data_IF_921110765789
#
_entry.id   IF_921110765789
#
_cell.length_a   1.000
_cell.length_b   1.000
_cell.length_c   1.000
_cell.angle_alpha   90.00
_cell.angle_beta   90.00
_cell.angle_gamma   90.00
#
_symmetry.space_group_name_H-M   'P 1'
#
loop_
_entity.id
_entity.type
_entity.pdbx_description
1 polymer ?
#
# COMPACT_ATOMS: atom_id res chain seq x y z
N UNK A 1 13.80 8.37 25.11
CA UNK A 1 12.35 8.12 24.34
C UNK A 1 11.03 7.26 24.56
N UNK A 2 10.20 8.40 24.94
CA UNK A 2 8.80 7.91 25.45
C UNK A 2 8.26 7.04 24.41
N UNK A 3 7.44 6.01 24.25
CA UNK A 3 6.85 5.17 23.39
C UNK A 3 5.87 5.95 23.30
N UNK A 4 5.78 6.50 21.49
CA UNK A 4 4.43 6.72 20.91
C UNK A 4 3.68 6.07 21.80
N UNK A 5 2.00 6.55 21.86
CA UNK A 5 0.87 5.97 22.19
C UNK A 5 0.52 5.02 20.80
N UNK A 6 -0.13 4.14 20.91
CA UNK A 6 0.19 2.79 19.72
C UNK A 6 -1.23 3.50 18.73
N UNK A 7 -2.00 4.20 19.34
CA UNK A 7 -2.97 4.76 19.04
C UNK A 7 -2.72 6.38 17.69
N UNK A 8 -1.23 7.04 18.28
CA UNK A 8 -0.79 8.03 17.75
C UNK A 8 0.30 8.22 16.41
N UNK A 9 0.72 6.65 16.40
CA UNK A 9 1.61 6.96 15.93
C UNK A 9 1.02 5.79 14.14
N UNK A 10 0.06 5.90 13.94
CA UNK A 10 -0.91 5.69 12.77
C UNK A 10 -1.89 6.91 12.35
N UNK A 11 -1.12 7.70 12.99
CA UNK A 11 -2.10 9.22 12.60
C UNK A 11 -1.86 9.69 11.32
N UNK A 12 -2.43 10.04 10.43
CA UNK A 12 -2.20 10.86 9.08
C UNK A 12 -1.37 11.90 9.54
N UNK A 13 -1.16 12.51 10.44
CA UNK A 13 -0.23 13.84 10.51
C UNK A 13 1.04 13.02 10.36
N UNK A 14 1.32 12.00 10.85
CA UNK A 14 2.86 12.02 11.19
C UNK A 14 3.59 11.83 9.29
N UNK A 15 2.48 11.62 8.37
CA UNK A 15 2.50 11.89 6.65
C UNK A 15 2.25 12.59 6.55
N UNK A 16 1.46 14.04 7.04
CA UNK A 16 1.23 14.86 6.65
C UNK A 16 1.71 15.90 5.87
N UNK A 17 3.51 16.29 6.27
CA UNK A 17 4.75 16.96 5.02
C UNK A 17 4.65 16.32 4.14
N UNK A 18 4.51 15.36 3.65
CA UNK A 18 4.46 14.51 2.23
C UNK A 18 3.09 14.67 1.67
N UNK A 19 2.00 14.36 2.47
CA UNK A 19 0.42 14.43 1.67
C UNK A 19 0.34 15.97 1.61
N UNK A 20 0.94 17.12 1.99
CA UNK A 20 0.90 18.43 1.70
C UNK A 20 1.28 19.25 0.17
N UNK A 21 2.14 18.02 -0.47
CA UNK A 21 2.70 17.76 -1.61
C UNK A 21 2.13 16.64 -2.54
N UNK A 22 1.24 16.07 -2.15
CA UNK A 22 0.44 14.88 -3.26
C UNK A 22 -0.65 15.56 -3.89
N UNK A 23 0.05 15.37 -5.16
CA UNK A 23 -1.10 15.23 -6.17
C UNK A 23 -1.97 13.99 -6.91
N UNK A 24 -3.06 13.62 -6.15
CA UNK A 24 -4.05 13.15 -6.18
C UNK A 24 -4.14 13.04 -8.25
N UNK A 25 -3.84 11.37 -8.56
CA UNK A 25 -4.49 11.03 -9.72
C UNK A 25 -5.25 11.48 -10.04
N UNK A 26 -5.68 11.94 -11.48
CA UNK A 26 -6.86 12.37 -12.71
C UNK A 26 -7.34 10.91 -12.63
N UNK A 27 -9.07 11.14 -12.99
CA UNK A 27 -9.62 9.87 -13.75
C UNK A 27 -9.88 8.93 -12.70
N UNK A 28 -10.86 8.04 -13.46
CA UNK A 28 -11.33 6.62 -12.92
C UNK A 28 -10.39 5.43 -12.82
N UNK A 29 -10.05 5.20 -11.80
CA UNK A 29 -9.22 3.89 -11.50
C UNK A 29 -10.26 2.85 -11.59
N UNK A 30 -10.21 2.01 -12.69
CA UNK A 30 -10.47 0.45 -12.98
C UNK A 30 -9.94 -0.15 -12.66
N UNK A 31 -9.93 -1.60 -11.81
CA UNK A 31 -9.26 -2.32 -11.18
C UNK A 31 -9.80 -3.57 -12.06
N UNK A 32 -10.59 -3.30 -12.76
CA UNK A 32 -10.61 -4.36 -13.92
C UNK A 32 -9.79 -4.43 -15.12
N UNK A 33 -8.99 -3.20 -15.46
CA UNK A 33 -8.52 -2.85 -16.47
C UNK A 33 -7.10 -3.50 -16.61
N UNK A 34 -6.24 -3.59 -17.34
CA UNK A 34 -5.06 -3.57 -17.59
C UNK A 34 -4.70 -1.85 -16.68
N UNK A 35 -3.78 -1.94 -15.94
CA UNK A 35 -3.08 -0.98 -14.78
C UNK A 35 -1.33 -0.68 -14.50
N UNK A 36 -0.89 0.62 -14.35
CA UNK A 36 0.07 0.53 -13.69
C UNK A 36 0.02 1.56 -12.43
N UNK A 37 0.48 0.86 -11.30
CA UNK A 37 0.62 1.98 -10.39
C UNK A 37 2.08 2.26 -9.45
N UNK A 38 2.58 3.44 -9.60
CA UNK A 38 3.64 3.79 -9.23
C UNK A 38 3.40 4.65 -7.43
N UNK A 39 4.36 4.32 -6.80
CA UNK A 39 4.27 4.75 -5.79
C UNK A 39 5.88 5.18 -5.38
N UNK A 40 5.87 6.18 -4.79
CA UNK A 40 7.27 6.77 -3.92
C UNK A 40 7.14 5.79 -3.11
N UNK A 41 8.34 5.31 -2.07
CA UNK A 41 8.65 5.07 -0.97
C UNK A 41 9.07 6.30 -0.23
N UNK A 42 8.41 6.25 1.61
CA UNK A 42 9.09 7.08 2.38
C UNK A 42 9.08 6.46 3.83
N UNK A 43 10.45 7.17 4.30
CA UNK A 43 10.77 6.22 5.58
C UNK A 43 10.26 8.01 6.52
N UNK A 44 9.92 8.08 7.53
CA UNK A 44 9.74 8.82 8.35
C UNK A 44 9.66 8.46 10.04
N UNK A 45 11.55 8.54 10.06
CA UNK A 45 12.18 8.19 11.25
C UNK A 45 12.47 10.24 11.96
N UNK A 46 13.42 11.12 11.60
CA UNK A 46 13.37 12.15 12.18
C UNK A 46 12.50 13.13 11.08
N UNK A 47 12.92 13.41 9.72
CA UNK A 47 12.20 14.13 8.92
C UNK A 47 11.82 13.47 7.54
N UNK A 48 10.34 13.14 7.07
CA UNK A 48 10.29 12.42 5.90
C UNK A 48 11.48 12.74 4.92
N UNK A 49 11.90 11.09 4.39
CA UNK A 49 12.39 11.04 3.47
C UNK A 49 12.30 10.31 2.15
N UNK A 50 12.16 10.68 1.30
CA UNK A 50 11.60 9.56 -0.24
C UNK A 50 13.15 8.64 -0.08
N UNK A 51 12.68 7.17 -0.43
CA UNK A 51 13.83 6.16 -0.27
C UNK A 51 13.87 5.28 -1.37
N UNK A 52 13.07 5.54 -2.20
CA UNK A 52 12.96 4.66 -2.92
C UNK A 52 11.37 5.15 -4.23
N UNK A 53 10.93 3.65 -5.08
CA UNK A 53 10.04 3.39 -6.00
C UNK A 53 9.57 2.34 -5.83
N UNK A 54 7.91 2.08 -5.90
CA UNK A 54 7.47 0.53 -6.02
C UNK A 54 6.58 0.36 -7.06
N UNK A 55 6.35 0.19 -8.51
CA UNK A 55 5.68 0.16 -9.23
C UNK A 55 4.99 -1.71 -9.62
N UNK A 56 3.74 -1.68 -9.42
CA UNK A 56 2.92 -2.37 -9.81
C UNK A 56 2.34 -2.45 -10.92
N UNK A 57 2.40 -3.58 -11.87
CA UNK A 57 1.86 -3.73 -13.20
C UNK A 57 0.56 -5.03 -13.32
N UNK A 58 -0.36 -4.46 -13.27
CA UNK A 58 -1.59 -5.45 -13.37
C UNK A 58 -1.65 -5.90 -14.82
N UNK A 59 -1.72 -7.02 -15.50
CA UNK A 59 -2.53 -7.38 -16.89
C UNK A 59 -3.23 -8.48 -16.53
N UNK A 60 -4.43 -8.56 -17.71
CA UNK A 60 -5.33 -9.69 -18.04
C UNK A 60 -4.76 -10.77 -18.96
N UNK A 61 -4.76 -11.86 -18.16
CA UNK A 61 -4.38 -13.12 -18.99
C UNK A 61 -5.31 -13.66 -19.45
N UNK A 62 -5.68 -15.04 -20.05
CA UNK A 62 -6.86 -16.06 -20.29
C UNK A 62 -7.10 -16.68 -19.14
N UNK A 63 -6.41 -16.83 -18.18
CA UNK A 63 -6.11 -17.76 -16.91
C UNK A 63 -6.50 -16.92 -15.30
N UNK A 64 -6.56 -15.46 -15.71
CA UNK A 64 -7.20 -14.66 -14.20
C UNK A 64 -5.83 -13.08 -14.85
N UNK A 65 -5.76 -12.77 -13.30
CA UNK A 65 -4.55 -11.61 -13.86
C UNK A 65 -2.85 -11.62 -13.28
N UNK A 66 -1.82 -11.25 -13.97
CA UNK A 66 -0.57 -11.38 -13.56
C UNK A 66 -0.14 -10.24 -13.38
N UNK A 67 0.24 -10.14 -12.04
CA UNK A 67 0.87 -8.98 -10.97
C UNK A 67 2.62 -8.65 -11.64
N UNK A 68 3.29 -8.01 -11.77
CA UNK A 68 4.23 -7.58 -11.69
C UNK A 68 4.81 -6.70 -10.90
N UNK A 69 5.88 -6.56 -9.64
CA UNK A 69 6.74 -6.13 -8.83
C UNK A 69 7.50 -5.44 -8.89
N UNK A 70 8.02 -4.18 -9.38
CA UNK A 70 9.07 -3.32 -9.73
C UNK A 70 9.08 -2.99 -8.38
N UNK A 71 10.33 -2.71 -7.31
CA UNK A 71 10.76 -2.54 -6.10
C UNK A 71 12.21 -1.75 -6.07
N UNK A 72 12.35 -0.88 -5.96
CA UNK A 72 13.73 0.27 -5.66
C UNK A 72 13.90 0.54 -4.79
N UNK A 73 15.03 0.37 -3.03
CA UNK A 73 14.70 1.28 -2.34
C UNK A 73 16.09 1.55 -1.74
N UNK A 74 16.76 2.87 -1.68
CA UNK A 74 17.93 2.89 -1.21
C UNK A 74 18.43 2.21 0.38
N UNK A 75 19.56 1.66 0.47
CA UNK A 75 19.72 1.18 1.76
C UNK A 75 20.94 2.12 2.39
N UNK A 76 21.61 2.20 3.52
CA UNK A 76 22.63 3.18 3.82
C UNK A 76 23.90 2.88 3.14
N UNK A 77 24.36 3.88 2.60
CA UNK A 77 25.79 3.48 2.33
C UNK A 77 25.43 3.65 0.36
N UNK A 78 24.45 4.57 -0.49
CA UNK A 78 24.22 4.63 -0.86
C UNK A 78 24.34 2.90 -2.15
N UNK A 79 23.93 2.20 -1.11
CA UNK A 79 23.34 1.17 -1.92
C UNK A 79 21.83 0.61 -2.54
N UNK A 80 21.49 0.02 -3.16
CA UNK A 80 19.93 -0.27 -3.37
C UNK A 80 19.35 -1.54 -3.02
N UNK A 81 18.34 -1.69 -2.27
CA UNK A 81 17.27 -2.97 -2.49
C UNK A 81 16.82 -2.77 -3.63
N UNK A 82 16.83 -4.07 -4.47
CA UNK A 82 15.82 -4.65 -5.16
C UNK A 82 15.39 -5.84 -5.66
N UNK A 83 13.77 -5.23 -5.96
CA UNK A 83 12.80 -6.50 -5.62
C UNK A 83 12.23 -6.92 -7.12
N UNK A 84 12.32 -7.55 -7.87
CA UNK A 84 11.13 -7.75 -9.03
C UNK A 84 10.50 -9.50 -8.60
N UNK A 85 9.09 -9.02 -8.46
CA UNK A 85 8.13 -10.43 -8.56
C UNK A 85 7.26 -10.31 -9.33
N UNK A 86 6.50 -11.59 -9.47
CA UNK A 86 5.57 -11.71 -10.29
C UNK A 86 4.44 -12.76 -9.90
N UNK A 87 3.58 -11.96 -9.58
CA UNK A 87 2.34 -12.62 -8.79
C UNK A 87 0.83 -13.13 -9.77
N UNK A 88 0.48 -14.74 -10.01
CA UNK A 88 -0.39 -15.07 -10.48
C UNK A 88 -1.62 -15.08 -10.05
N UNK A 89 -2.66 -14.53 -9.89
CA UNK A 89 -4.04 -14.63 -9.40
C UNK A 89 -4.85 -14.96 -10.36
N UNK A 90 -6.19 -16.16 -9.71
CA UNK A 90 -7.24 -16.43 -10.55
C UNK A 90 -8.28 -15.74 -9.95
N UNK A 91 -9.41 -15.63 -11.01
CA UNK A 91 -10.98 -15.59 -10.91
C UNK A 91 -11.30 -13.80 -11.25
N UNK A 92 -12.22 -13.80 -11.73
CA UNK A 92 -12.87 -12.67 -12.21
C UNK A 92 -12.87 -12.38 -10.49
N UNK A 93 -12.98 -10.51 -10.08
CA UNK A 93 -13.26 -10.20 -8.91
C UNK A 93 -12.17 -10.07 -7.66
N UNK A 94 -11.80 -11.55 -7.18
CA UNK A 94 -11.01 -11.51 -6.02
C UNK A 94 -9.64 -11.91 -6.72
N UNK A 95 -8.14 -11.56 -5.98
CA UNK A 95 -7.27 -12.02 -6.18
C UNK A 95 -6.76 -13.30 -5.77
N UNK A 96 -7.62 -14.42 -6.42
CA UNK A 96 -7.25 -15.66 -5.80
C UNK A 96 -6.15 -16.29 -6.06
N UNK A 97 -4.76 -16.00 -4.76
CA UNK A 97 -3.40 -16.18 -5.44
C UNK A 97 -3.11 -17.74 -5.92
N UNK A 98 -2.32 -17.72 -7.01
CA UNK A 98 -2.39 -19.39 -7.56
C UNK A 98 -0.93 -19.72 -7.76
N UNK A 99 0.17 -18.81 -8.03
CA UNK A 99 1.66 -18.84 -8.12
C UNK A 99 2.63 -17.29 -8.00
N UNK A 100 3.52 -17.40 -7.52
CA UNK A 100 4.31 -16.28 -7.04
C UNK A 100 5.77 -16.33 -7.24
N UNK A 101 6.23 -15.70 -7.84
CA UNK A 101 7.74 -16.03 -7.58
C UNK A 101 8.38 -14.34 -7.66
N UNK A 102 9.35 -14.13 -7.06
CA UNK A 102 10.57 -13.14 -6.98
C UNK A 102 11.84 -13.47 -6.72
N UNK A 103 12.83 -12.21 -7.20
CA UNK A 103 13.74 -11.75 -6.75
C UNK A 103 14.18 -10.89 -5.98
N UNK A 104 14.74 -11.07 -5.06
CA UNK A 104 15.41 -9.78 -4.22
C UNK A 104 17.06 -9.58 -4.38
N UNK A 105 17.62 -8.44 -4.65
CA UNK A 105 19.11 -8.23 -4.57
C UNK A 105 19.66 -6.62 -4.15
N UNK A 106 20.58 -6.80 -3.35
CA UNK A 106 21.29 -5.74 -2.97
C UNK A 106 22.20 -5.18 -3.84
N UNK A 107 22.13 -4.07 -4.38
CA UNK A 107 22.97 -3.79 -5.37
C UNK A 107 24.88 -2.27 -4.55
N UNK A 108 25.32 -2.26 -4.90
CA UNK A 108 26.69 -1.26 -4.76
C UNK A 108 26.67 -0.22 -5.21
N UNK A 109 27.36 0.89 -5.32
CA UNK A 109 26.90 2.31 -6.10
C UNK A 109 28.02 2.02 -7.13
N UNK A 110 28.83 1.25 -7.45
CA UNK A 110 29.05 0.34 -8.79
C UNK A 110 28.29 -0.44 -9.47
N UNK A 111 26.79 -0.28 -8.91
CA UNK A 111 25.79 -1.14 -9.60
C UNK A 111 25.90 -2.42 -9.39
N UNK A 112 26.59 -3.07 -8.80
CA UNK A 112 26.98 -4.87 -8.89
C UNK A 112 26.44 -5.02 -7.60
N UNK A 113 25.69 -6.49 -7.99
CA UNK A 113 25.08 -7.12 -6.98
C UNK A 113 25.78 -7.46 -5.91
N UNK A 114 25.22 -7.15 -4.60
CA UNK A 114 26.58 -7.62 -3.27
C UNK A 114 26.16 -9.20 -3.03
N UNK A 115 27.51 -9.79 -3.30
CA UNK A 115 27.84 -11.26 -2.87
C UNK A 115 26.37 -11.56 -1.46
N UNK A 116 26.05 -12.58 -1.86
CA UNK A 116 25.20 -13.61 -0.65
C UNK A 116 24.08 -12.55 -0.37
N UNK A 117 23.52 -11.35 -0.75
CA UNK A 117 22.44 -10.83 -0.93
C UNK A 117 21.22 -10.78 -1.58
N UNK A 118 21.62 -11.96 -2.86
CA UNK A 118 20.65 -12.24 -3.67
C UNK A 118 19.77 -13.12 -3.14
N UNK A 119 18.68 -13.21 -3.25
CA UNK A 119 17.77 -13.60 -2.66
C UNK A 119 16.51 -14.55 -3.74
N UNK A 120 16.29 -15.60 -3.79
CA UNK A 120 15.02 -15.65 -4.45
C UNK A 120 13.66 -16.47 -3.89
N UNK A 121 12.72 -16.25 -3.98
CA UNK A 121 11.52 -17.12 -3.74
C UNK A 121 10.59 -16.92 -4.11
N UNK A 122 9.72 -18.28 -4.32
CA UNK A 122 8.84 -18.77 -5.01
C UNK A 122 7.73 -19.55 -3.95
N UNK A 123 6.35 -19.73 -4.88
CA UNK A 123 5.23 -20.21 -4.08
C UNK A 123 4.18 -20.66 -4.97
N UNK A 124 3.47 -21.67 -4.59
CA UNK A 124 2.58 -22.05 -5.72
C UNK A 124 1.10 -22.75 -4.18
N UNK A 125 -0.24 -22.53 -5.19
CA UNK A 125 -1.23 -23.44 -4.58
C UNK A 125 -1.01 -24.67 -4.90
N UNK A 126 -1.52 -25.74 -3.94
CA UNK A 126 -2.07 -26.82 -4.59
C UNK A 126 -2.99 -26.91 -3.58
N UNK A 127 -3.80 -28.37 -3.97
CA UNK A 127 -5.42 -28.30 -3.99
C UNK A 127 -5.33 -27.80 -1.68
N UNK A 128 -4.93 -28.12 -1.24
CA UNK A 128 -4.87 -28.50 0.30
C UNK A 128 -3.88 -27.65 0.63
N UNK A 129 -2.66 -27.43 0.03
CA UNK A 129 -1.38 -26.69 0.10
C UNK A 129 -1.14 -25.51 0.30
N UNK A 130 -0.35 -24.80 0.23
CA UNK A 130 0.31 -23.59 -0.26
C UNK A 130 2.13 -24.29 0.02
N UNK A 131 2.96 -24.50 -1.20
CA UNK A 131 4.20 -24.66 -0.87
C UNK A 131 4.72 -23.67 -1.67
N UNK A 132 5.81 -23.53 -0.46
CA UNK A 132 6.84 -22.59 -0.69
C UNK A 132 8.06 -23.18 -1.46
N UNK A 133 9.19 -22.45 -2.04
CA UNK A 133 10.28 -23.01 -2.44
C UNK A 133 11.45 -21.85 -2.29
N UNK A 134 12.45 -21.98 -1.95
CA UNK A 134 13.65 -20.77 -1.34
C UNK A 134 14.86 -21.67 -1.51
N UNK A 135 15.40 -21.29 -2.68
CA UNK A 135 17.24 -22.38 -3.08
C UNK A 135 16.78 -23.64 -3.41
N UNK A 136 17.04 -24.57 -2.75
CA UNK A 136 16.77 -25.78 -3.37
C UNK A 136 15.73 -26.35 -1.96
N UNK A 137 15.17 -25.72 -0.90
CA UNK A 137 14.29 -26.13 0.12
C UNK A 137 13.15 -25.68 -0.09
N UNK A 138 12.19 -26.96 -0.26
CA UNK A 138 10.57 -26.63 -0.56
C UNK A 138 10.10 -27.13 0.87
N UNK A 139 9.00 -26.07 1.43
CA UNK A 139 8.52 -26.37 2.72
C UNK A 139 6.82 -25.95 2.30
N UNK A 140 5.67 -26.88 3.04
CA UNK A 140 4.53 -27.09 2.73
C UNK A 140 3.96 -27.20 4.00
N UNK A 141 2.69 -25.88 3.69
CA UNK A 141 2.19 -25.30 4.82
C UNK A 141 0.78 -25.39 4.53
N UNK A 142 -0.68 -26.11 5.16
CA UNK A 142 -2.27 -26.02 5.28
C UNK A 142 -2.60 -24.98 4.47
N UNK A 143 -3.47 -24.91 3.29
CA UNK A 143 -4.01 -24.12 3.19
C UNK A 143 -5.69 -23.86 3.39
N UNK A 144 -5.41 -22.74 4.26
CA UNK A 144 -7.07 -22.83 5.29
C UNK A 144 -7.87 -21.21 4.92
N UNK A 145 -7.54 -20.58 4.49
CA UNK A 145 -7.97 -19.29 3.59
C UNK A 145 -7.42 -19.46 2.45
N UNK A 146 -8.53 -18.53 1.31
CA UNK A 146 -7.39 -17.26 0.83
C UNK A 146 -6.22 -16.69 0.85
N UNK A 147 -5.01 -16.51 0.26
CA UNK A 147 -4.25 -16.16 0.63
C UNK A 147 -4.07 -14.97 -0.16
N UNK A 148 -3.37 -13.76 0.54
CA UNK A 148 -2.94 -12.32 -0.30
C UNK A 148 -1.45 -12.28 0.00
N UNK A 149 -1.09 -11.39 -1.08
CA UNK A 149 0.77 -10.42 -0.99
C UNK A 149 0.32 -9.49 -0.25
N UNK A 150 0.86 -8.19 0.38
CA UNK A 150 1.25 -7.22 0.37
C UNK A 150 0.33 -5.74 -0.97
N UNK A 151 1.22 -7.00 -1.86
CA UNK A 151 0.78 -5.93 -3.58
C UNK A 151 -0.20 -6.33 -3.96
N UNK A 152 -0.97 -7.24 -3.76
CA UNK A 152 -1.75 -8.21 -4.21
C UNK A 152 -3.15 -7.66 -3.33
N UNK A 153 -3.14 -6.65 -2.69
CA UNK A 153 -3.97 -6.66 -1.08
C UNK A 153 -4.59 -5.04 -1.99
N UNK A 154 -3.85 -4.46 -2.20
CA UNK A 154 -4.01 -2.75 -3.44
C UNK A 154 -5.08 -3.42 -4.58
N UNK A 155 -5.13 -4.32 -5.54
CA UNK A 155 -6.23 -4.87 -6.11
C UNK A 155 -7.18 -5.31 -5.73
N UNK A 156 -6.90 -5.59 -4.59
CA UNK A 156 -8.12 -6.27 -3.60
C UNK A 156 -9.27 -5.57 -3.34
N UNK A 157 -8.82 -4.22 -2.56
CA UNK A 157 -9.34 -3.47 -1.55
C UNK A 157 -9.64 -2.38 -2.97
N UNK A 158 -9.00 -1.77 -3.97
CA UNK A 158 -9.60 -1.62 -5.28
C UNK A 158 -11.34 -1.81 -5.62
N UNK A 159 -11.02 -2.89 -6.02
CA UNK A 159 -12.29 -3.84 -6.43
C UNK A 159 -13.62 -3.90 -5.92
N UNK A 160 -13.28 -3.94 -4.14
CA UNK A 160 -13.86 -4.18 -2.48
C UNK A 160 -14.73 -2.60 -2.48
N UNK A 161 -13.90 -1.21 -2.67
CA UNK A 161 -14.27 0.05 -2.67
C UNK A 161 -15.36 0.54 -4.14
N UNK A 162 -15.65 0.01 -4.51
CA UNK A 162 -16.86 -0.42 -5.44
C UNK A 162 -18.04 -0.76 -4.61
N UNK A 163 -18.14 -1.42 -4.26
CA UNK A 163 -19.50 -1.98 -3.32
C UNK A 163 -19.87 -1.43 -2.11
N UNK A 164 -21.38 -1.36 -1.66
CA UNK A 164 -22.06 -0.63 -0.24
C UNK A 164 -21.92 -1.56 0.64
N UNK A 165 -22.09 -2.31 0.36
CA UNK A 165 -21.69 -3.68 1.41
C UNK A 165 -20.57 -4.43 1.76
N UNK A 166 -19.43 -3.97 1.76
CA UNK A 166 -17.99 -4.17 2.48
C UNK A 166 -17.91 -5.15 4.01
N UNK A 167 -17.91 -6.41 4.06
CA UNK A 167 -17.68 -7.14 5.35
C UNK A 167 -16.50 -7.70 5.09
N UNK A 168 -15.54 -7.38 6.63
CA UNK A 168 -14.35 -7.55 6.72
C UNK A 168 -14.12 -9.11 6.25
N UNK A 169 -12.73 -8.77 5.37
CA UNK A 169 -12.09 -9.92 5.02
C UNK A 169 -11.61 -10.82 5.47
N UNK A 170 -11.27 -11.86 5.94
CA UNK A 170 -10.42 -12.89 6.30
C UNK A 170 -10.16 -13.53 5.41
N UNK A 171 -8.18 -13.52 5.46
CA UNK A 171 -7.37 -13.95 4.99
C UNK A 171 -6.13 -14.56 5.27
N UNK A 172 -5.39 -15.59 4.50
CA UNK A 172 -4.51 -15.85 5.45
C UNK A 172 -3.20 -14.54 4.45
N UNK A 173 -1.90 -14.25 4.48
CA UNK A 173 -1.13 -13.26 4.15
C UNK A 173 0.28 -13.69 4.28
N UNK A 174 0.77 -13.70 3.08
CA UNK A 174 2.37 -13.98 2.36
C UNK A 174 3.06 -12.71 2.83
N UNK A 175 3.93 -12.74 3.19
CA UNK A 175 5.00 -11.70 3.98
C UNK A 175 6.68 -12.29 3.69
N UNK A 176 7.11 -10.97 2.48
CA UNK A 176 8.66 -11.32 1.57
C UNK A 176 8.35 -12.95 0.84
N UNK A 177 7.30 -13.08 0.59
CA UNK A 177 6.71 -14.45 -0.67
C UNK A 177 6.87 -15.27 0.38
N UNK A 178 7.71 -15.60 1.23
CA UNK A 178 7.48 -17.23 2.44
C UNK A 178 6.94 -17.16 3.57
N UNK A 179 6.87 -15.96 4.37
CA UNK A 179 6.16 -15.92 5.74
C UNK A 179 4.96 -15.62 5.61
N UNK A 180 4.20 -17.05 5.74
CA UNK A 180 2.68 -17.42 6.12
C UNK A 180 2.17 -16.88 7.48
N UNK A 181 1.53 -15.70 7.16
CA UNK A 181 0.36 -15.36 8.43
C UNK A 181 -0.90 -15.48 8.65
N UNK A 182 -1.56 -16.21 9.38
CA UNK A 182 -2.47 -17.44 9.41
C UNK A 182 -3.74 -16.25 9.93
N UNK A 183 -5.02 -16.41 9.67
CA UNK A 183 -6.20 -15.86 10.37
C UNK A 183 -5.57 -14.03 10.27
N UNK A 184 -5.15 -13.33 9.03
CA UNK A 184 -5.74 -11.87 8.72
C UNK A 184 -6.63 -11.42 9.06
N UNK A 185 -6.66 -9.96 9.15
CA UNK A 185 -8.28 -9.27 9.13
C UNK A 185 -8.27 -8.22 7.86
N UNK A 186 -8.43 -8.31 7.05
CA UNK A 186 -8.78 -6.95 6.54
C UNK A 186 -9.76 -6.22 6.49
N UNK A 187 -10.02 -4.75 7.36
CA UNK A 187 -11.74 -4.30 7.45
C UNK A 187 -11.56 -2.99 6.94
N UNK A 188 -12.87 -2.14 7.22
CA UNK A 188 -12.55 -0.72 7.22
C UNK A 188 -12.26 0.04 8.79
N UNK A 189 -11.75 0.64 8.57
CA UNK A 189 -11.27 1.70 9.73
C UNK A 189 -12.15 2.90 9.12
N UNK A 190 -11.89 3.32 8.58
CA UNK A 190 -12.50 4.79 8.25
C UNK A 190 -13.18 4.66 6.82
N UNK A 191 -14.18 5.57 7.18
CA UNK A 191 -15.02 6.21 5.43
C UNK A 191 -15.04 7.81 5.92
N UNK A 192 -14.81 8.18 4.62
CA UNK A 192 -15.19 9.85 4.80
C UNK A 192 -14.38 10.85 3.70
N UNK A 193 -14.72 12.17 3.59
CA UNK A 193 -14.41 12.90 2.94
C UNK A 193 -12.87 13.44 3.18
N UNK A 194 -11.45 13.45 2.62
CA UNK A 194 -10.32 14.07 3.09
C UNK A 194 -9.81 14.93 1.95
N UNK A 195 -9.11 15.97 2.20
CA UNK A 195 -8.91 16.93 1.35
C UNK A 195 -7.38 16.85 1.44
N UNK A 196 -6.70 16.08 0.34
CA UNK A 196 -5.53 15.66 -0.24
C UNK A 196 -5.03 16.81 -1.18
N UNK A 197 -3.62 16.94 -0.77
CA UNK A 197 -2.68 18.09 -1.60
C UNK A 197 -2.99 19.87 -1.44
N UNK A 198 -2.54 20.74 -2.10
CA UNK A 198 -2.70 21.86 -2.04
C UNK A 198 -1.91 22.44 -0.32
N UNK A 199 -1.80 23.50 -0.54
CA UNK A 199 -0.82 24.00 0.45
C UNK A 199 -1.96 24.62 1.44
N UNK A 200 -1.40 24.35 3.02
CA UNK A 200 -2.17 25.20 3.85
C UNK A 200 -2.61 26.95 3.45
N UNK A 201 -3.90 27.62 2.98
CA UNK A 201 -4.19 28.86 3.03
C UNK A 201 -4.62 29.41 4.32
N UNK A 202 -5.21 30.60 4.45
CA UNK A 202 -5.86 30.87 5.55
C UNK A 202 -6.94 31.91 4.93
N UNK A 203 -7.74 32.03 4.95
CA UNK A 203 -9.07 32.91 4.15
C UNK A 203 -9.33 33.37 5.35
N UNK A 204 -10.06 34.57 5.21
CA UNK A 204 -10.50 35.25 6.39
C UNK A 204 -11.66 35.64 5.87
N UNK A 205 -12.82 34.57 6.54
CA UNK A 205 -14.36 34.32 6.53
C UNK A 205 -14.86 35.88 7.45
N UNK A 206 -15.37 36.32 7.00
CA UNK A 206 -16.01 37.49 7.30
C UNK A 206 -17.86 37.30 7.88
N UNK A 207 -18.10 37.01 8.68
CA UNK A 207 -19.53 37.16 9.06
C UNK A 207 -19.86 37.85 9.95
N UNK A 208 -20.89 38.81 9.11
CA UNK A 208 -22.13 39.16 10.32
C UNK A 208 -23.00 39.09 10.95
N UNK A 209 -22.91 39.23 12.44
CA UNK A 209 -23.70 38.95 13.48
C UNK A 209 -24.65 40.70 14.02
N UNK A 210 -25.35 40.20 14.71
CA UNK A 210 -26.26 41.55 15.54
C UNK A 210 -25.37 42.25 15.96
N UNK A 211 -24.28 41.56 16.46
CA UNK A 211 -23.23 42.50 17.29
C UNK A 211 -21.73 43.01 16.74
N UNK A 212 -21.87 43.01 15.15
CA UNK A 212 -21.03 43.47 14.62
C UNK A 212 -20.26 42.34 13.77
N UNK A 213 -19.19 42.36 12.94
CA UNK A 213 -18.26 42.10 11.96
C UNK A 213 -17.41 40.63 12.59
N UNK A 214 -17.69 39.33 13.20
CA UNK A 214 -16.44 38.05 12.56
C UNK A 214 -15.53 38.21 12.19
N UNK A 215 -14.44 38.66 11.92
CA UNK A 215 -13.16 37.63 11.55
C UNK A 215 -12.85 36.91 11.69
N UNK A 216 -12.87 35.40 11.09
CA UNK A 216 -11.90 34.22 11.68
C UNK A 216 -11.19 33.85 10.46
N UNK A 217 -10.52 33.41 11.09
CA UNK A 217 -9.53 32.85 9.66
C UNK A 217 -9.80 31.39 9.79
N UNK A 218 -10.05 30.58 8.50
CA UNK A 218 -10.43 29.15 8.51
C UNK A 218 -9.50 29.03 7.64
N UNK A 219 -9.08 28.06 8.29
CA UNK A 219 -7.78 26.93 7.34
C UNK A 219 -8.40 26.22 6.00
N UNK A 220 -7.59 26.37 5.05
CA UNK A 220 -8.68 26.07 3.86
C UNK A 220 -6.71 25.43 3.20
N UNK A 221 -7.43 24.43 1.94
CA UNK A 221 -6.35 23.92 0.90
C UNK A 221 -6.21 24.64 -0.62
N UNK A 222 -4.92 25.06 -0.78
CA UNK A 222 -5.28 26.19 -2.02
C UNK A 222 -4.47 24.94 -2.75
N UNK A 223 -5.19 24.57 -4.09
CA UNK A 223 -4.87 23.58 -4.99
C UNK A 223 -5.28 21.86 -4.24
N UNK A 224 -5.77 21.86 -3.15
CA UNK A 224 -6.25 20.60 -3.03
C UNK A 224 -7.31 19.89 -3.70
N UNK A 225 -7.59 18.84 -3.01
CA UNK A 225 -8.91 18.17 -3.95
C UNK A 225 -9.43 17.39 -2.35
N UNK A 226 -10.49 17.66 -2.02
CA UNK A 226 -11.45 16.69 -1.78
C UNK A 226 -11.95 15.58 -2.64
N UNK A 227 -11.77 14.40 -1.70
CA UNK A 227 -11.69 12.95 -1.91
C UNK A 227 -12.19 12.04 -1.07
N UNK A 228 -13.42 11.07 -1.69
CA UNK A 228 -13.82 10.09 -0.94
C UNK A 228 -13.19 9.01 -0.48
N UNK A 229 -12.52 8.60 0.84
CA UNK A 229 -11.91 7.72 0.39
C UNK A 229 -12.27 6.89 1.78
N UNK A 230 -11.96 5.79 1.83
CA UNK A 230 -11.91 4.21 2.60
C UNK A 230 -10.24 4.00 2.79
N UNK A 231 -10.11 3.86 4.21
CA UNK A 231 -8.99 3.70 4.83
C UNK A 231 -9.20 2.01 5.21
N UNK A 232 -8.65 1.19 4.91
CA UNK A 232 -8.68 -0.13 5.24
C UNK A 232 -7.78 -0.75 6.21
N UNK A 233 -7.66 -1.07 7.37
CA UNK A 233 -6.83 -1.78 7.85
C UNK A 233 -6.30 -3.31 8.16
N UNK A 234 -4.87 -3.63 7.89
CA UNK A 234 -4.57 -4.87 8.02
C UNK A 234 -4.32 -5.05 9.72
N UNK A 235 -4.70 -6.61 10.25
CA UNK A 235 -4.85 -7.12 11.68
C UNK A 235 -5.01 -8.00 11.73
N UNK A 236 -4.22 -8.79 12.92
CA UNK A 236 -3.95 -10.01 12.48
C UNK A 236 -2.67 -10.24 14.01
N UNK A 237 -2.45 -11.35 14.09
CA UNK A 237 -1.00 -12.13 14.91
C UNK A 237 0.08 -11.79 14.00
N UNK A 238 1.59 -11.61 14.87
CA UNK A 238 2.58 -10.77 14.16
C UNK A 238 2.57 -9.70 13.39
N UNK A 239 1.66 -9.01 12.64
CA UNK A 239 1.68 -8.01 12.21
C UNK A 239 1.56 -6.81 12.78
N UNK A 240 2.65 -6.19 11.79
CA UNK A 240 2.21 -4.59 12.36
C UNK A 240 1.63 -3.92 11.49
N UNK A 241 0.53 -3.02 11.67
CA UNK A 241 -0.77 -2.66 11.71
C UNK A 241 -0.50 -1.58 9.88
N UNK A 242 -0.97 -2.22 9.04
CA UNK A 242 -1.07 -1.73 7.02
C UNK A 242 -2.39 -0.79 7.22
N UNK A 243 -2.21 0.23 7.07
CA UNK A 243 -3.28 0.56 6.13
C UNK A 243 -3.18 1.23 4.75
N UNK A 244 -4.67 1.27 4.12
CA UNK A 244 -4.69 1.10 2.81
C UNK A 244 -5.66 1.96 2.75
N UNK A 245 -4.86 3.41 2.08
CA UNK A 245 -6.35 4.18 1.59
C UNK A 245 -6.23 4.29 0.32
N UNK A 246 -7.64 4.04 -0.19
CA UNK A 246 -8.54 4.08 -1.58
C UNK A 246 -9.48 5.39 -1.58
N UNK A 247 -9.82 5.95 -2.58
CA UNK A 247 -10.51 6.61 -2.84
C UNK A 247 -11.61 5.79 -3.88
N UNK A 248 -12.40 6.51 -4.09
CA UNK A 248 -13.59 5.85 -4.39
C UNK A 248 -13.53 5.87 -5.91
N UNK A 249 -12.79 7.00 -6.95
CA UNK A 249 -13.15 6.93 -8.13
C UNK A 249 -11.29 6.71 -8.63
N UNK A 250 -10.33 7.25 -7.53
CA UNK A 250 -9.02 7.22 -8.57
C UNK A 250 -8.67 5.94 -7.33
N UNK A 251 -8.99 5.11 -7.01
CA UNK A 251 -8.23 4.29 -6.53
C UNK A 251 -7.28 4.20 -5.38
N UNK A 252 -6.27 3.25 -5.57
CA UNK A 252 -5.17 3.43 -4.40
C UNK A 252 -4.34 4.63 -4.37
N UNK A 253 -4.54 5.56 -2.96
CA UNK A 253 -4.02 6.72 -3.08
C UNK A 253 -1.96 6.26 -2.36
N UNK A 254 -2.73 5.61 -1.62
CA UNK A 254 -1.47 5.47 -0.33
C UNK A 254 -1.78 4.11 0.69
N UNK A 255 -0.05 3.54 0.87
CA UNK A 255 -0.23 2.68 1.97
C UNK A 255 0.69 3.30 3.21
N UNK A 256 0.44 2.86 4.54
CA UNK A 256 1.53 2.82 5.83
C UNK A 256 1.90 1.38 6.86
N UNK A 257 2.82 1.82 6.83
CA UNK A 257 2.96 0.65 7.68
C UNK A 257 4.67 0.91 8.90
N UNK A 258 3.85 1.40 9.75
CA UNK A 258 4.97 1.68 11.28
C UNK A 258 5.39 3.42 10.65
N UNK A 259 7.01 3.55 10.36
CA UNK A 259 7.73 4.25 9.56
C UNK A 259 7.75 4.25 8.41
N UNK A 260 6.80 3.71 7.42
CA UNK A 260 6.72 3.60 6.00
C UNK A 260 5.75 3.98 5.59
N UNK A 261 5.78 4.85 4.68
CA UNK A 261 4.69 5.19 3.62
C UNK A 261 4.84 4.83 2.28
N UNK A 262 4.12 4.58 1.46
CA UNK A 262 3.87 4.33 -0.20
C UNK A 262 3.04 4.82 -0.70
N UNK A 263 3.11 6.24 -1.24
CA UNK A 263 2.46 7.23 -1.59
C UNK A 263 2.40 7.48 -3.68
N UNK A 264 1.47 7.21 -4.02
CA UNK A 264 0.86 6.75 -5.83
C UNK A 264 1.53 8.58 -5.71
N UNK A 265 2.27 7.91 -6.99
CA UNK A 265 2.53 9.12 -8.05
C UNK A 265 1.94 9.25 -9.18
N UNK A 266 1.93 10.68 -9.86
CA UNK A 266 0.99 10.66 -10.89
C UNK A 266 1.91 10.66 -11.99
#
# INVERSE_FOLDING_TARGET
MNPIPFNQAYSLALYRPVLDGFTPPDGEHDPGRDHTLTFGIYEFMAAPKRSGTLTIRSERGANGVVVRVDYVKKAPGDYENLLHAEIHCGGEGWPDLRRWNGKSEMRGPDGRVLPLTEYAFEGRRESAEWVFKTGKSERRLPRLRPALLPWTAWAALARMNSDEAFSALHCDFIEDGEHLKHDQRLDIHRTGSMALGGKRAFLWEERELDAGTLRSPSEVRDGGRDLEVTAFCRTGEGSVPTFYWIAKREGPLFMTAGTHAWIRET
#
